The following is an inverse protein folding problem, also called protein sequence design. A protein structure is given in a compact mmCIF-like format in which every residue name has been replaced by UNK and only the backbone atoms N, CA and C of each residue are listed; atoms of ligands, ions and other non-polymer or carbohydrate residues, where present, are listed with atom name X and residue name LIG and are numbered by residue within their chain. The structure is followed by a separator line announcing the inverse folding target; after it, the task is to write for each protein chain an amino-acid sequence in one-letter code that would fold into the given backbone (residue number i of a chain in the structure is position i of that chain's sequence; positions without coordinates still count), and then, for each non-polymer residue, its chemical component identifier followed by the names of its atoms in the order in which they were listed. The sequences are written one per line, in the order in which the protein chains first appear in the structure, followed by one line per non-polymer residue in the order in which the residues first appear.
data_IF_970766142681
#
_entry.id   IF_970766142681
#
_cell.length_a   1.000
_cell.length_b   1.000
_cell.length_c   1.000
_cell.angle_alpha   90.00
_cell.angle_beta   90.00
_cell.angle_gamma   90.00
#
_symmetry.space_group_name_H-M   'P 1'
#
loop_
_entity.id
_entity.type
_entity.pdbx_description
1 polymer ?
#
# COMPACT_ATOMS: atom_id res chain seq x y z
N UNK A 1 9.94 17.09 -9.92
CA UNK A 1 10.55 15.51 -8.81
C UNK A 1 11.41 15.59 -8.53
N UNK A 2 12.32 16.55 -8.26
CA UNK A 2 14.08 17.04 -7.51
C UNK A 2 13.13 17.01 -6.25
N UNK A 3 12.14 17.42 -5.84
CA UNK A 3 11.39 18.12 -4.59
C UNK A 3 11.50 16.31 -3.70
N UNK A 4 10.99 15.88 -4.22
CA UNK A 4 10.55 14.23 -3.83
C UNK A 4 11.67 13.51 -3.58
N UNK A 5 12.65 13.18 -4.23
CA UNK A 5 14.14 12.79 -4.12
C UNK A 5 14.57 12.96 -2.99
N UNK A 6 14.35 13.84 -2.11
CA UNK A 6 15.07 14.71 -1.11
C UNK A 6 14.03 14.52 -0.04
N UNK A 7 13.08 13.68 -0.22
CA UNK A 7 12.19 14.06 0.97
C UNK A 7 11.73 12.76 1.25
N UNK A 8 11.77 11.62 -0.13
CA UNK A 8 11.62 9.77 0.29
C UNK A 8 12.58 9.10 1.08
N UNK A 9 11.93 8.28 1.46
CA UNK A 9 12.84 7.54 2.05
C UNK A 9 13.86 6.57 1.25
N UNK A 10 15.10 6.66 1.60
CA UNK A 10 16.22 5.82 1.02
C UNK A 10 15.78 4.67 0.89
N UNK A 11 15.84 3.48 0.02
CA UNK A 11 15.94 1.96 0.06
C UNK A 11 17.14 1.43 0.39
N UNK A 12 16.94 0.43 1.25
CA UNK A 12 17.96 0.03 2.00
C UNK A 12 18.38 -1.88 1.61
N UNK A 13 17.64 -1.63 0.49
CA UNK A 13 18.12 -2.99 -1.14
C UNK A 13 17.91 -2.27 -1.95
N UNK A 14 19.11 -2.87 -3.13
CA UNK A 14 18.66 -2.49 -4.48
C UNK A 14 17.10 -3.13 -4.95
N UNK A 15 16.40 -2.00 -6.09
CA UNK A 15 15.82 -3.02 -6.62
C UNK A 15 16.37 -4.24 -7.81
N UNK A 16 15.43 -5.16 -7.94
CA UNK A 16 16.07 -6.77 -8.33
C UNK A 16 16.25 -5.66 -10.58
N UNK A 17 14.53 -5.06 -10.59
CA UNK A 17 14.89 -3.79 -11.75
C UNK A 17 13.89 -2.84 -11.35
N UNK A 18 13.96 -1.96 -12.54
CA UNK A 18 13.23 -0.90 -12.35
C UNK A 18 11.90 -0.63 -13.77
N UNK A 19 11.17 -0.26 -13.72
CA UNK A 19 10.17 -1.01 -15.16
C UNK A 19 9.45 0.94 -15.29
N UNK A 20 9.37 1.54 -16.82
CA UNK A 20 9.03 2.73 -16.74
C UNK A 20 7.38 2.23 -17.10
N UNK A 21 6.43 2.63 -16.35
CA UNK A 21 5.51 2.99 -16.33
C UNK A 21 4.73 3.89 -16.64
N UNK A 22 3.88 4.10 -17.93
CA UNK A 22 3.73 5.49 -18.12
C UNK A 22 4.14 6.79 -17.81
N UNK A 23 5.79 6.54 -17.57
CA UNK A 23 6.44 8.07 -17.09
C UNK A 23 6.69 7.77 -15.90
N UNK A 24 6.25 7.05 -14.85
CA UNK A 24 6.70 6.69 -13.28
C UNK A 24 7.46 5.63 -13.43
N UNK A 25 8.55 5.52 -12.57
CA UNK A 25 9.56 4.36 -11.77
C UNK A 25 8.24 3.61 -10.93
N UNK A 26 8.72 2.21 -11.50
CA UNK A 26 8.21 1.14 -10.81
C UNK A 26 9.20 0.23 -10.03
N UNK A 27 9.62 0.68 -9.08
CA UNK A 27 11.07 -0.38 -8.79
C UNK A 27 10.55 -2.05 -8.18
N UNK A 28 10.69 -2.76 -8.65
CA UNK A 28 10.62 -3.98 -8.13
C UNK A 28 11.54 -4.73 -7.42
N UNK A 29 11.40 -5.49 -6.14
CA UNK A 29 12.33 -5.43 -4.98
C UNK A 29 11.84 -7.43 -5.28
N UNK A 30 11.39 -8.21 -5.99
CA UNK A 30 11.15 -9.71 -6.17
C UNK A 30 10.08 -10.23 -5.60
N UNK A 31 9.37 -11.28 -5.95
CA UNK A 31 8.07 -11.64 -4.96
C UNK A 31 8.72 -13.52 -4.94
N UNK A 32 9.50 -14.14 -5.68
CA UNK A 32 9.56 -15.51 -5.67
C UNK A 32 10.34 -16.17 -4.55
N UNK A 33 10.77 -15.68 -3.28
CA UNK A 33 11.27 -15.82 -2.18
C UNK A 33 10.49 -15.48 -0.71
N UNK A 34 9.54 -14.33 -1.08
CA UNK A 34 8.81 -14.70 0.23
C UNK A 34 7.91 -15.47 0.63
N UNK A 35 7.74 -15.63 2.23
CA UNK A 35 7.42 -17.00 2.55
C UNK A 35 5.81 -16.51 3.22
N UNK A 36 5.90 -15.27 2.73
CA UNK A 36 4.23 -14.81 3.53
C UNK A 36 3.58 -14.11 2.49
N UNK A 37 3.28 -15.30 0.92
CA UNK A 37 2.64 -14.87 0.07
C UNK A 37 1.51 -15.57 -0.23
N UNK A 38 0.41 -15.55 -0.79
CA UNK A 38 -0.91 -16.08 -1.45
C UNK A 38 -0.57 -16.12 -3.09
N UNK A 39 0.45 -16.75 -3.90
CA UNK A 39 0.24 -16.28 -5.20
C UNK A 39 -1.40 -16.35 -5.78
N UNK A 40 -2.11 -17.10 -5.58
CA UNK A 40 -3.55 -17.12 -6.33
C UNK A 40 -4.02 -15.94 -6.09
N UNK A 41 -4.04 -15.40 -4.86
CA UNK A 41 -4.65 -14.49 -4.28
C UNK A 41 -4.13 -13.59 -4.41
N UNK A 42 -3.12 -13.15 -4.92
CA UNK A 42 -2.74 -11.78 -5.41
C UNK A 42 -3.17 -11.76 -7.14
N UNK A 43 -2.77 -12.79 -7.69
CA UNK A 43 -3.45 -12.89 -9.13
C UNK A 43 -5.18 -12.38 -9.23
N UNK A 44 -5.97 -13.61 -8.22
CA UNK A 44 -7.20 -13.25 -8.59
C UNK A 44 -7.45 -11.59 -7.69
N UNK A 45 -6.95 -10.63 -6.52
CA UNK A 45 -7.48 -9.81 -6.74
C UNK A 45 -6.75 -8.41 -7.88
N UNK A 46 -5.52 -8.98 -8.37
CA UNK A 46 -5.19 -8.37 -9.62
C UNK A 46 -5.99 -8.25 -10.59
N UNK A 47 -6.75 -9.73 -10.53
CA UNK A 47 -7.68 -9.20 -11.93
C UNK A 47 -8.99 -8.44 -11.46
N UNK A 48 -9.31 -8.55 -10.47
CA UNK A 48 -10.37 -7.64 -9.94
C UNK A 48 -10.19 -6.33 -9.66
N UNK A 49 -9.47 -6.05 -9.27
CA UNK A 49 -9.03 -4.75 -8.63
C UNK A 49 -8.67 -3.81 -10.14
N UNK A 50 -8.28 -4.53 -11.43
CA UNK A 50 -8.58 -4.79 -13.44
C UNK A 50 -9.76 -4.02 -12.89
N UNK A 51 -10.76 -4.73 -12.70
CA UNK A 51 -12.26 -4.34 -13.33
C UNK A 51 -12.88 -3.90 -12.63
N UNK A 52 -12.69 -3.03 -11.39
CA UNK A 52 -13.68 -2.41 -10.62
C UNK A 52 -12.96 -0.62 -10.66
N UNK A 53 -12.44 -0.52 -11.85
CA UNK A 53 -11.39 0.90 -11.62
C UNK A 53 -11.73 2.05 -12.27
N UNK A 54 -12.92 2.47 -12.17
CA UNK A 54 -13.82 3.37 -12.41
C UNK A 54 -14.39 4.49 -11.23
N UNK A 55 -13.74 5.09 -10.29
CA UNK A 55 -13.91 6.31 -9.54
C UNK A 55 -13.07 6.89 -9.91
N UNK A 56 -14.46 8.75 -9.71
CA UNK A 56 -13.72 9.82 -9.83
C UNK A 56 -12.98 10.00 -8.01
N UNK A 57 -12.51 10.95 -8.62
CA UNK A 57 -11.94 12.29 -7.77
C UNK A 57 -12.94 12.35 -6.42
N UNK A 58 -13.63 12.56 -6.84
CA UNK A 58 -15.23 12.85 -5.84
C UNK A 58 -15.64 11.83 -5.07
N UNK A 59 -15.69 10.97 -5.64
CA UNK A 59 -16.13 9.30 -5.14
C UNK A 59 -14.64 8.54 -4.35
N UNK A 60 -13.55 8.73 -4.46
CA UNK A 60 -12.45 8.41 -3.69
C UNK A 60 -12.35 9.74 -2.50
N UNK A 61 -12.96 10.96 -2.57
CA UNK A 61 -12.99 11.98 -1.53
C UNK A 61 -14.13 11.77 -1.03
N UNK A 62 -15.05 11.50 -0.80
CA UNK A 62 -16.14 11.11 -0.14
C UNK A 62 -16.13 9.79 0.52
N UNK A 63 -15.76 8.49 -0.03
CA UNK A 63 -15.70 6.83 0.53
C UNK A 63 -14.74 7.12 1.19
N UNK A 64 -13.36 7.76 0.97
CA UNK A 64 -11.93 7.74 2.06
C UNK A 64 -12.28 8.56 3.09
N UNK A 65 -13.14 9.72 3.38
CA UNK A 65 -13.24 10.52 4.24
C UNK A 65 -14.32 10.10 5.05
N UNK A 66 -15.50 8.88 4.75
CA UNK A 66 -16.54 9.02 5.56
C UNK A 66 -15.97 7.10 6.21
N UNK A 67 -15.70 6.64 5.20
CA UNK A 67 -15.67 4.95 5.71
C UNK A 67 -14.20 4.31 5.96
N UNK A 68 -12.90 4.67 5.99
CA UNK A 68 -11.86 4.69 5.99
C UNK A 68 -10.90 5.48 6.68
N UNK A 69 -10.87 6.87 6.73
CA UNK A 69 -10.21 7.54 7.36
C UNK A 69 -10.94 9.10 7.57
N UNK A 70 -11.98 8.62 8.29
CA UNK A 70 -13.26 8.89 9.45
C UNK A 70 -12.10 9.31 10.46
N UNK A 71 -11.20 8.08 11.27
CA UNK A 71 -10.37 8.67 12.19
C UNK A 71 -9.91 9.18 11.92
N UNK A 72 -8.52 9.50 10.85
CA UNK A 72 -7.39 9.67 10.47
C UNK A 72 -7.61 11.05 10.50
N UNK A 73 -6.65 11.77 11.66
CA UNK A 73 -6.51 13.28 11.93
C UNK A 73 -5.09 13.38 10.48
N UNK A 74 -5.94 15.15 10.65
CA UNK A 74 -4.94 15.51 9.64
C UNK A 74 -3.31 15.87 9.90
N UNK A 75 -2.90 15.64 11.03
CA UNK A 75 -1.74 15.98 11.79
C UNK A 75 -0.96 14.41 11.62
N UNK A 76 -1.70 13.24 11.50
CA UNK A 76 -1.51 12.17 11.23
C UNK A 76 -0.57 11.76 9.78
N UNK A 77 -0.89 12.81 8.39
CA UNK A 77 -0.69 12.58 6.96
C UNK A 77 -0.37 13.85 6.63
N UNK A 78 -0.57 15.07 6.88
CA UNK A 78 -0.31 16.54 6.58
C UNK A 78 1.15 16.63 7.15
N UNK A 79 2.09 17.16 5.71
CA UNK A 79 3.72 16.82 5.54
C UNK A 79 4.48 15.78 6.12
N UNK A 80 3.66 14.93 6.22
CA UNK A 80 4.69 13.36 6.95
C UNK A 80 4.62 12.68 5.79
N UNK A 81 5.91 11.76 6.28
CA UNK A 81 6.02 10.47 5.38
C UNK A 81 5.49 9.14 5.12
N UNK A 82 4.39 9.14 4.23
CA UNK A 82 3.26 7.91 4.65
C UNK A 82 3.53 6.27 4.01
N UNK A 83 3.72 5.47 4.55
CA UNK A 83 3.61 4.31 3.46
C UNK A 83 2.21 3.89 2.95
N UNK A 84 1.88 3.13 2.01
CA UNK A 84 0.66 2.02 1.70
C UNK A 84 0.79 1.16 1.25
N UNK A 85 0.98 -0.05 1.99
CA UNK A 85 0.74 -1.46 1.92
C UNK A 85 -0.46 -2.31 1.42
N UNK A 86 0.00 -2.66 0.68
CA UNK A 86 -1.06 -2.97 -0.40
C UNK A 86 -1.75 -2.59 -1.81
N UNK A 87 -1.22 -1.46 -1.75
CA UNK A 87 -1.84 -0.34 -2.65
C UNK A 87 -2.69 -0.41 -4.04
N UNK A 88 -2.50 -1.53 -4.10
CA UNK A 88 -3.35 -2.15 -5.74
C UNK A 88 -3.09 -1.15 -6.56
N UNK A 89 -4.43 -0.61 -7.35
CA UNK A 89 -4.34 0.35 -8.15
C UNK A 89 -4.21 1.93 -7.54
N UNK A 90 -4.05 2.23 -6.22
CA UNK A 90 -3.46 3.20 -6.38
C UNK A 90 -4.82 3.82 -5.43
N UNK A 91 -5.84 3.59 -5.36
CA UNK A 91 -6.73 4.08 -4.94
C UNK A 91 -6.76 5.22 -3.87
N UNK A 92 -6.04 4.32 -2.84
CA UNK A 92 -6.36 5.42 -1.45
C UNK A 92 -4.75 5.73 -1.44
N UNK A 93 -4.04 5.45 -2.21
CA UNK A 93 -2.95 6.45 -2.35
C UNK A 93 -3.42 7.29 -2.71
N UNK A 94 -3.92 7.57 -3.70
CA UNK A 94 -4.45 9.16 -4.19
C UNK A 94 -5.09 9.87 -3.22
N UNK A 95 -5.72 9.20 -2.92
CA UNK A 95 -6.69 10.28 -1.43
C UNK A 95 -5.36 10.81 -0.77
N UNK A 96 -4.60 10.10 0.01
CA UNK A 96 -3.60 10.22 0.88
C UNK A 96 -2.55 11.29 0.57
N UNK A 97 -2.02 11.31 -0.56
CA UNK A 97 -1.02 11.75 -1.54
C UNK A 97 -1.49 13.34 -1.35
N UNK A 98 -2.52 13.78 -1.69
CA UNK A 98 -2.86 15.56 -1.68
C UNK A 98 -2.66 16.00 -0.52
N UNK A 99 -1.93 15.20 1.11
CA UNK A 99 -2.09 15.62 2.06
C UNK A 99 -0.49 15.24 2.37
N UNK A 100 -0.26 14.19 2.36
CA UNK A 100 1.40 13.68 2.55
C UNK A 100 2.31 14.21 1.73
N UNK A 101 3.63 14.69 2.92
CA UNK A 101 4.82 14.97 2.18
C UNK A 101 5.49 14.07 1.19
N UNK A 102 4.95 12.65 1.14
CA UNK A 102 5.60 11.47 0.49
C UNK A 102 4.47 10.29 0.64
N UNK A 103 4.52 9.83 -0.13
CA UNK A 103 3.77 8.45 -0.52
C UNK A 103 4.46 7.26 -0.66
N UNK A 104 4.95 6.45 -0.03
CA UNK A 104 5.70 4.99 -0.77
C UNK A 104 4.36 4.08 -0.75
N UNK A 105 4.14 3.70 -1.68
CA UNK A 105 3.04 2.68 -2.19
C UNK A 105 3.31 1.10 -2.78
N UNK A 106 3.11 0.78 -2.13
CA UNK A 106 3.69 -1.40 -2.07
C UNK A 106 2.61 -2.56 -2.79
N UNK A 107 3.03 -2.53 -3.35
CA UNK A 107 2.15 -3.83 -3.82
C UNK A 107 2.49 -5.30 -4.30
N UNK A 108 2.47 -6.41 -4.25
CA UNK A 108 3.20 -7.50 -4.44
C UNK A 108 3.02 -8.19 -6.19
N UNK A 109 1.38 -7.78 -6.51
CA UNK A 109 0.65 -7.76 -7.61
C UNK A 109 1.56 -6.83 -8.76
N UNK A 110 1.13 -6.79 -10.18
CA UNK A 110 0.93 -5.81 -11.44
C UNK A 110 0.12 -4.94 -11.21
N UNK A 111 -0.91 -4.80 -9.88
CA UNK A 111 -1.67 -4.03 -9.97
C UNK A 111 -0.91 -2.89 -9.67
N UNK A 112 -0.02 -2.40 -9.63
CA UNK A 112 1.06 -1.32 -9.28
C UNK A 112 1.46 -0.30 -10.47
N UNK A 113 1.16 -1.51 -11.87
CA UNK A 113 1.51 -0.95 -13.10
C UNK A 113 0.07 -0.55 -13.31
N UNK A 114 -0.72 -0.25 -12.63
CA UNK A 114 -2.23 0.46 -13.27
C UNK A 114 -1.95 1.60 -11.97
N UNK A 115 -1.29 1.67 -10.76
CA UNK A 115 -1.60 2.65 -9.72
C UNK A 115 -0.47 3.62 -10.29
N UNK A 116 0.58 3.39 -11.54
CA UNK A 116 1.59 4.22 -12.12
C UNK A 116 0.90 5.04 -13.23
N UNK A 117 -0.47 4.35 -13.57
CA UNK A 117 -1.33 5.66 -14.38
C UNK A 117 -1.84 6.37 -13.57
N UNK A 118 -2.29 5.75 -12.62
CA UNK A 118 -3.43 6.46 -11.48
C UNK A 118 -3.43 7.68 -11.35
N UNK A 119 -1.64 7.33 -10.81
CA UNK A 119 -1.30 8.45 -10.00
C UNK A 119 -0.22 9.15 -10.79
N UNK A 120 0.15 9.30 -12.22
CA UNK A 120 0.98 9.53 -12.75
C UNK A 120 0.72 11.71 -12.65
N UNK A 121 -0.70 12.41 -12.15
CA UNK A 121 -0.08 13.45 -11.52
C UNK A 121 0.06 13.63 -10.01
N UNK A 122 0.20 12.71 -9.57
CA UNK A 122 1.24 12.83 -7.86
C UNK A 122 2.45 12.93 -7.85
N UNK A 123 3.53 13.67 -8.25
CA UNK A 123 4.67 13.98 -7.84
C UNK A 123 5.62 13.65 -6.67
N UNK A 124 4.56 13.41 -5.65
CA UNK A 124 5.16 12.60 -4.68
C UNK A 124 4.55 11.16 -3.78
N UNK A 125 4.12 10.46 -5.54
CA UNK A 125 4.41 8.97 -4.93
C UNK A 125 5.19 7.90 -5.60
N UNK A 126 5.79 7.04 -4.80
CA UNK A 126 6.80 6.16 -5.23
C UNK A 126 5.96 4.61 -5.13
N UNK A 127 6.09 3.99 -6.32
CA UNK A 127 5.30 2.61 -6.39
C UNK A 127 6.79 2.16 -6.59
N UNK A 128 6.40 0.39 -5.34
CA UNK A 128 7.43 -0.79 -5.48
C UNK A 128 6.49 -1.84 -5.32
N UNK A 129 7.15 -2.61 -6.24
CA UNK A 129 6.45 -4.36 -6.09
C UNK A 129 7.37 -4.96 -5.18
N UNK A 130 6.55 -5.14 -4.01
CA UNK A 130 7.22 -5.69 -3.02
C UNK A 130 6.13 -6.22 -2.19
N UNK A 131 6.77 -7.34 -0.93
CA UNK A 131 5.93 -8.42 -0.19
C UNK A 131 6.16 -7.66 1.50
N UNK A 132 5.13 -7.47 1.77
CA UNK A 132 5.27 -6.96 3.18
C UNK A 132 6.34 -7.81 4.46
N UNK A 133 7.06 -8.54 3.95
CA UNK A 133 7.71 -9.25 4.84
C UNK A 133 9.57 -9.16 3.98
N UNK A 134 9.63 -8.53 3.10
CA UNK A 134 10.62 -7.41 2.39
C UNK A 134 10.36 -6.07 2.18
N UNK A 135 10.22 -5.02 2.86
CA UNK A 135 9.90 -4.21 2.38
C UNK A 135 10.86 -3.50 2.85
N UNK A 136 11.10 -2.67 1.77
CA UNK A 136 12.98 -2.08 1.01
C UNK A 136 13.08 -0.97 1.89
N UNK A 137 12.58 -0.38 3.04
CA UNK A 137 13.04 0.39 4.19
C UNK A 137 13.88 0.38 5.05
N UNK A 138 14.53 1.23 5.70
CA UNK A 138 14.84 1.07 7.21
C UNK A 138 13.87 0.93 8.32
N UNK A 139 14.00 0.66 9.14
CA UNK A 139 12.88 0.86 10.53
C UNK A 139 12.75 1.96 11.22
N UNK A 140 11.51 2.18 11.14
CA UNK A 140 11.04 3.82 12.15
C UNK A 140 11.33 4.76 11.15
N UNK A 141 11.09 4.51 10.01
CA UNK A 141 11.26 5.69 8.71
C UNK A 141 9.88 6.12 8.08
N UNK A 142 8.97 6.27 8.72
CA UNK A 142 7.19 6.56 8.54
C UNK A 142 6.56 6.90 9.61
N UNK A 143 5.97 8.02 9.30
CA UNK A 143 5.22 8.90 10.70
C UNK A 143 3.73 7.93 10.42
N UNK A 144 3.34 7.72 9.17
CA UNK A 144 1.89 7.14 9.29
C UNK A 144 2.06 5.97 7.96
N UNK A 145 1.31 4.56 8.56
CA UNK A 145 1.22 3.26 7.32
C UNK A 145 -0.06 3.51 7.50
N UNK A 146 -0.63 3.07 6.14
CA UNK A 146 -2.27 2.32 5.89
C UNK A 146 -2.28 1.37 5.32
N UNK A 147 -3.08 0.17 5.70
CA UNK A 147 -3.18 -1.30 4.87
C UNK A 147 -5.25 -1.39 4.89
N UNK A 148 -5.01 -1.21 3.67
CA UNK A 148 -6.80 -1.02 3.66
C UNK A 148 -7.35 -2.60 2.40
N UNK A 149 -7.92 -3.55 3.06
CA UNK A 149 -8.29 -4.55 2.36
C UNK A 149 -7.31 -5.39 2.19
N UNK A 150 -5.64 -5.48 2.72
CA UNK A 150 -4.89 -6.37 2.05
C UNK A 150 -4.34 -7.18 3.20
N UNK A 151 -3.99 -6.94 3.99
CA UNK A 151 -3.56 -8.03 5.55
C UNK A 151 -3.90 -9.54 5.45
N UNK A 152 -5.59 -9.76 5.61
CA UNK A 152 -6.78 -10.67 5.97
C UNK A 152 -5.84 -12.04 4.98
N UNK A 153 -5.55 -11.57 3.93
CA UNK A 153 -4.93 -12.44 2.98
C UNK A 153 -3.88 -13.16 3.18
N UNK A 154 -2.81 -12.47 3.90
CA UNK A 154 -1.78 -12.79 4.33
C UNK A 154 -1.29 -14.11 4.99
N UNK A 155 -1.03 -15.59 4.65
CA UNK A 155 -0.91 -16.46 5.40
C UNK A 155 -0.65 -16.31 7.09
N UNK A 156 0.85 -15.84 7.42
CA UNK A 156 1.11 -14.93 8.59
C UNK A 156 1.09 -13.69 8.49
N UNK A 157 -0.75 -13.38 9.08
CA UNK A 157 -0.87 -12.03 9.18
C UNK A 157 -0.28 -11.24 10.41
N UNK A 158 -0.29 -11.93 11.45
CA UNK A 158 0.99 -11.45 12.49
C UNK A 158 2.43 -10.64 12.71
N UNK A 159 2.75 -11.59 11.65
CA UNK A 159 3.99 -11.40 10.92
C UNK A 159 3.89 -10.06 10.22
N UNK A 160 2.94 -10.32 9.19
CA UNK A 160 2.49 -8.94 8.25
C UNK A 160 2.57 -7.58 9.23
N UNK A 161 1.59 -7.74 10.08
CA UNK A 161 1.42 -6.51 10.86
C UNK A 161 3.16 -6.08 11.39
N UNK A 162 3.59 -6.97 12.31
CA UNK A 162 4.84 -7.22 12.96
C UNK A 162 5.75 -5.99 11.75
N UNK A 163 5.79 -6.63 10.78
CA UNK A 163 6.81 -6.16 9.44
C UNK A 163 6.36 -4.61 9.33
N UNK A 164 4.91 -4.02 9.18
CA UNK A 164 4.64 -2.92 9.26
C UNK A 164 4.92 -1.56 10.01
N UNK A 165 4.74 -2.60 11.40
CA UNK A 165 4.69 -1.89 12.87
C UNK A 165 6.31 -1.04 12.89
N UNK A 166 7.41 -2.50 12.46
CA UNK A 166 8.74 -1.72 12.64
C UNK A 166 9.04 -0.99 11.60
N UNK A 167 8.44 -0.51 10.54
CA UNK A 167 8.87 1.05 9.74
C UNK A 167 7.79 1.69 10.57
N UNK A 168 7.37 1.86 11.73
CA UNK A 168 6.79 2.65 12.01
C UNK A 168 7.55 3.46 13.43
N UNK A 169 7.92 5.03 12.80
CA UNK A 169 8.48 5.78 13.84
C UNK A 169 7.96 5.71 15.41
N UNK A 170 8.40 6.07 16.57
CA UNK A 170 8.00 5.58 17.95
C UNK A 170 6.69 7.05 18.28
N UNK A 171 5.62 6.33 18.29
CA UNK A 171 4.46 7.36 18.00
C UNK A 171 3.93 8.00 17.05
N UNK A 172 4.14 7.21 15.74
CA UNK A 172 3.53 7.04 14.59
C UNK A 172 2.18 6.33 14.72
N UNK A 173 1.22 6.51 13.85
CA UNK A 173 0.18 5.98 13.52
C UNK A 173 -0.25 4.62 12.35
N UNK A 174 -0.50 3.42 13.06
CA UNK A 174 -1.15 2.47 11.62
C UNK A 174 -2.70 2.18 11.41
N UNK A 175 -2.92 2.64 10.48
CA UNK A 175 -4.66 2.33 10.18
C UNK A 175 -4.12 0.99 9.47
N UNK A 176 -5.20 0.07 10.18
CA UNK A 176 -5.48 -1.27 9.22
C UNK A 176 -6.63 -1.75 9.11
N UNK A 177 -7.37 -1.90 7.72
CA UNK A 177 -8.80 -2.47 7.60
C UNK A 177 -8.70 -3.21 7.23
N UNK A 178 -9.16 -4.88 7.82
CA UNK A 178 -9.23 -6.34 7.75
C UNK A 178 -10.83 -6.36 7.29
N UNK A 179 -11.02 -7.49 5.93
CA UNK A 179 -12.32 -8.07 5.99
C UNK A 179 -12.50 -8.99 6.79
N UNK A 180 -13.52 -9.32 7.54
CA UNK A 180 -13.53 -10.60 8.35
C UNK A 180 -14.17 -12.15 7.11
N UNK A 181 -13.43 -12.69 6.86
CA UNK A 181 -13.88 -13.76 6.53
C UNK A 181 -15.25 -14.42 6.83
N UNK A 182 -16.08 -14.18 6.06
CA UNK A 182 -17.22 -15.08 6.16
C UNK A 182 -17.21 -17.09 6.52
N UNK A 183 -16.39 -17.39 6.29
CA UNK A 183 -16.26 -18.65 5.75
C UNK A 183 -16.53 -19.77 6.67
N UNK A 184 -16.51 -19.44 8.01
CA UNK A 184 -16.62 -19.93 9.04
C UNK A 184 -18.36 -20.27 10.34
N UNK A 185 -19.10 -19.98 9.26
CA UNK A 185 -20.17 -20.27 9.54
C UNK A 185 -20.38 -22.07 9.75
N UNK A 186 -20.83 -22.38 11.07
CA UNK A 186 -20.35 -23.45 10.85
C UNK A 186 -21.49 -24.67 10.04
N UNK A 187 -21.15 -25.90 9.48
CA UNK A 187 -21.64 -27.05 9.09
C UNK A 187 -22.23 -27.01 10.34
N UNK A 188 -23.43 -27.38 10.68
CA UNK A 188 -24.25 -28.05 11.39
C UNK A 188 -23.93 -29.82 11.26
N UNK A 189 -22.81 -30.78 11.74
CA UNK A 189 -22.82 -31.62 11.83
C UNK A 189 -24.51 -32.27 12.49
N UNK A 190 -25.41 -32.23 11.81
CA UNK A 190 -26.86 -32.94 12.02
C UNK A 190 -26.63 -34.46 12.30
#
# INVERSE_FOLDING_TARGET
MKGFEMDAIPFITEPVNTTQVDGLPVYNFGIAHSTNIDAATVESFGLEWKKFNHFTDREINQIASSHYFDIVKAEWTENKRVLDVGCGTGRWTRFVADRALTVDAVDPSDAVNIASKFLADHGNVRLSRATVDKLPFADYSFDFIFSLGVLHHIPDTQLAMDQCVRKLKPGGYFLVYLYYRFDNKGGCSS
#
